data_IF_100597918632
#
_entry.id   IF_100597918632
#
_cell.length_a   1.000
_cell.length_b   1.000
_cell.length_c   1.000
_cell.angle_alpha   90.00
_cell.angle_beta   90.00
_cell.angle_gamma   90.00
#
_symmetry.space_group_name_H-M   'P 1'
#
loop_
_entity.id
_entity.type
_entity.pdbx_description
1 polymer ?
#
# COMPACT_ATOMS: atom_id res chain seq x y z
N UNK A 1 53.45 -48.84 28.81
CA UNK A 1 54.16 -50.41 27.64
C UNK A 1 53.04 -50.53 27.23
N UNK A 2 52.80 -50.95 25.93
CA UNK A 2 51.58 -51.29 25.37
C UNK A 2 50.93 -53.14 26.07
N UNK A 3 49.88 -52.53 25.59
CA UNK A 3 48.65 -53.73 24.53
C UNK A 3 48.03 -54.29 25.99
N UNK A 4 47.00 -54.95 25.18
CA UNK A 4 46.12 -54.67 24.20
C UNK A 4 44.66 -54.58 24.41
N UNK A 5 43.85 -54.08 23.07
CA UNK A 5 42.26 -54.05 23.26
C UNK A 5 41.67 -55.59 22.96
N UNK A 6 40.30 -55.59 23.78
CA UNK A 6 39.63 -56.80 23.69
C UNK A 6 37.93 -56.62 23.81
N UNK A 7 37.60 -56.17 22.73
CA UNK A 7 36.06 -56.61 22.37
C UNK A 7 34.71 -56.52 23.22
N UNK A 8 33.89 -55.67 23.15
CA UNK A 8 32.58 -55.55 22.23
C UNK A 8 31.21 -56.43 23.39
N UNK A 9 29.98 -56.06 24.24
CA UNK A 9 29.14 -56.84 24.16
C UNK A 9 28.28 -55.56 24.69
N UNK A 10 27.26 -55.65 24.08
CA UNK A 10 25.80 -54.90 23.97
C UNK A 10 24.67 -54.84 24.53
N UNK A 11 24.08 -53.84 24.43
CA UNK A 11 22.77 -53.77 24.98
C UNK A 11 22.33 -53.35 26.18
N UNK A 12 21.11 -51.90 25.98
CA UNK A 12 20.05 -51.92 25.94
C UNK A 12 19.22 -50.93 25.72
N UNK A 13 18.50 -50.52 24.68
CA UNK A 13 17.22 -49.63 24.06
C UNK A 13 16.20 -49.02 25.45
N UNK A 14 15.28 -48.26 25.42
CA UNK A 14 15.05 -47.46 24.06
C UNK A 14 15.07 -45.66 24.72
N UNK A 15 14.83 -44.72 23.83
CA UNK A 15 13.40 -43.75 23.58
C UNK A 15 13.99 -42.39 22.52
N UNK A 16 13.15 -42.51 21.50
CA UNK A 16 13.05 -41.50 21.16
C UNK A 16 13.35 -39.94 20.95
N UNK A 17 14.75 -39.87 20.22
CA UNK A 17 14.61 -38.46 19.45
C UNK A 17 14.11 -38.43 17.96
N UNK A 18 13.43 -38.82 17.33
CA UNK A 18 12.76 -38.36 15.98
C UNK A 18 13.41 -37.27 15.81
N UNK A 19 14.75 -37.38 15.13
CA UNK A 19 15.52 -36.17 14.57
C UNK A 19 14.52 -35.57 13.42
N UNK A 20 13.64 -34.30 13.75
CA UNK A 20 13.66 -32.89 13.53
C UNK A 20 14.80 -33.18 12.58
N UNK A 21 14.33 -33.55 11.35
CA UNK A 21 14.76 -32.96 9.61
C UNK A 21 14.48 -31.91 9.69
N UNK A 22 15.21 -30.43 9.86
CA UNK A 22 15.23 -29.19 10.24
C UNK A 22 14.70 -29.25 8.50
N UNK A 23 13.36 -28.69 8.35
CA UNK A 23 12.57 -28.55 6.94
C UNK A 23 13.77 -27.61 6.59
N UNK A 24 14.17 -27.44 5.60
CA UNK A 24 15.00 -26.82 4.66
C UNK A 24 13.90 -25.48 4.50
N UNK A 25 14.33 -24.49 5.13
CA UNK A 25 14.07 -23.13 4.63
C UNK A 25 13.55 -23.35 3.05
N UNK A 26 12.39 -23.41 2.60
CA UNK A 26 12.38 -22.63 1.09
C UNK A 26 12.64 -21.86 0.97
N UNK A 27 13.61 -21.13 0.13
CA UNK A 27 14.44 -19.69 0.10
C UNK A 27 13.67 -19.95 -1.58
N UNK A 28 13.21 -18.50 -1.61
CA UNK A 28 12.60 -18.11 -3.06
C UNK A 28 14.08 -16.61 -3.62
N UNK A 29 14.27 -16.81 -4.84
CA UNK A 29 14.92 -15.51 -5.12
C UNK A 29 14.21 -14.64 -6.00
N UNK A 30 14.01 -13.27 -5.04
CA UNK A 30 13.60 -12.12 -5.63
C UNK A 30 14.19 -11.95 -6.44
N UNK A 31 13.87 -11.40 -8.19
CA UNK A 31 14.57 -10.65 -9.24
C UNK A 31 14.91 -9.02 -8.52
N UNK A 32 15.76 -8.54 -8.83
CA UNK A 32 15.61 -6.83 -8.97
C UNK A 32 14.64 -6.39 -9.99
N UNK A 33 14.48 -4.91 -9.29
CA UNK A 33 13.56 -4.47 -10.07
C UNK A 33 14.07 -4.11 -11.86
N UNK A 34 13.63 -4.46 -12.53
CA UNK A 34 14.15 -4.15 -13.78
C UNK A 34 12.95 -4.21 -14.80
N UNK A 35 12.19 -3.43 -14.62
CA UNK A 35 11.06 -3.57 -16.11
C UNK A 35 11.96 -2.92 -17.23
N UNK A 36 11.11 -3.47 -18.50
CA UNK A 36 11.92 -3.26 -19.44
C UNK A 36 10.93 -1.75 -19.95
N UNK A 37 11.75 -1.25 -20.32
CA UNK A 37 11.12 -0.10 -21.06
C UNK A 37 10.08 0.02 -21.96
N UNK A 38 9.02 0.63 -21.95
CA UNK A 38 8.10 0.26 -22.97
C UNK A 38 6.79 -0.54 -22.95
N UNK A 39 7.18 -1.31 -22.48
CA UNK A 39 6.70 -2.60 -21.75
C UNK A 39 5.20 -2.39 -21.03
N UNK A 40 4.58 -2.96 -20.99
CA UNK A 40 2.89 -2.84 -19.90
C UNK A 40 3.03 -3.93 -19.09
N UNK A 41 3.00 -3.64 -17.85
CA UNK A 41 2.52 -4.56 -16.57
C UNK A 41 1.52 -4.19 -15.74
N UNK A 42 0.28 -5.55 -16.30
CA UNK A 42 -0.87 -5.15 -15.19
C UNK A 42 -0.74 -5.78 -13.67
N UNK A 43 -1.58 -5.09 -12.63
CA UNK A 43 -1.44 -5.25 -10.98
C UNK A 43 -3.08 -5.39 -11.49
N UNK A 44 -3.08 -6.29 -10.35
CA UNK A 44 -4.98 -6.05 -9.74
C UNK A 44 -4.59 -6.12 -8.38
N UNK A 45 -5.73 -5.38 -7.64
CA UNK A 45 -5.51 -5.00 -6.07
C UNK A 45 -6.78 -5.29 -5.67
N UNK A 46 -7.05 -5.92 -5.07
CA UNK A 46 -7.99 -5.52 -4.07
C UNK A 46 -7.77 -5.02 -2.50
N UNK A 47 -8.59 -4.08 -2.22
CA UNK A 47 -8.17 -3.07 -1.05
C UNK A 47 -9.84 -3.21 -0.10
N UNK A 48 -9.55 -3.45 0.87
CA UNK A 48 -10.71 -2.95 1.92
C UNK A 48 -10.11 -2.17 3.05
N UNK A 49 -10.84 -0.93 3.51
CA UNK A 49 -10.94 -0.20 4.42
C UNK A 49 -11.25 -0.49 5.95
N UNK A 50 -11.48 -0.55 6.70
CA UNK A 50 -12.27 -0.56 7.77
C UNK A 50 -11.78 0.61 8.20
N UNK A 51 -13.29 1.75 8.89
CA UNK A 51 -12.88 2.73 9.81
C UNK A 51 -13.75 2.85 10.64
N UNK A 52 -13.22 2.55 11.88
CA UNK A 52 -13.92 2.58 13.50
C UNK A 52 -14.12 3.75 13.96
N UNK A 53 -15.43 3.66 13.84
CA UNK A 53 -15.77 5.02 14.11
C UNK A 53 -16.38 4.95 15.98
N UNK A 54 -16.29 4.09 16.53
CA UNK A 54 -17.08 3.41 18.13
C UNK A 54 -17.15 4.60 18.57
N UNK A 55 -15.62 5.33 18.17
CA UNK A 55 -14.65 6.38 19.83
C UNK A 55 -16.41 7.49 19.75
N UNK A 56 -16.89 8.20 18.69
CA UNK A 56 -17.86 9.17 18.53
C UNK A 56 -18.91 8.55 17.92
N UNK A 57 -19.39 7.48 17.28
CA UNK A 57 -20.93 6.95 17.32
C UNK A 57 -20.82 5.68 17.86
N UNK A 58 -22.12 5.39 18.28
CA UNK A 58 -22.50 3.95 18.83
C UNK A 58 -22.72 3.32 17.22
N UNK A 59 -22.27 2.89 16.16
CA UNK A 59 -22.45 1.89 15.09
C UNK A 59 -21.14 1.62 14.63
N UNK A 60 -21.63 -0.05 14.16
CA UNK A 60 -19.98 -0.97 13.78
C UNK A 60 -19.04 0.00 12.76
N UNK A 61 -17.97 -0.50 12.55
CA UNK A 61 -17.02 -0.06 11.44
C UNK A 61 -18.00 -0.09 10.21
N UNK A 62 -17.33 0.98 9.48
CA UNK A 62 -17.51 1.06 7.76
C UNK A 62 -16.38 0.27 7.26
N UNK A 63 -16.92 -0.66 6.54
CA UNK A 63 -15.95 -1.23 5.79
C UNK A 63 -16.30 -1.19 4.12
N UNK A 64 -14.90 -0.82 3.62
CA UNK A 64 -15.21 -0.56 2.01
C UNK A 64 -14.39 -1.39 1.66
N UNK A 65 -14.80 -1.90 0.02
CA UNK A 65 -13.95 -2.44 -0.97
C UNK A 65 -13.68 -2.20 -2.15
N UNK A 66 -12.75 -2.46 -2.16
CA UNK A 66 -12.20 -2.05 -4.26
C UNK A 66 -11.63 -3.23 -4.82
N UNK A 67 -11.78 -3.56 -6.09
CA UNK A 67 -11.00 -4.26 -7.00
C UNK A 67 -10.29 -3.70 -8.26
N UNK A 68 -9.23 -3.33 -8.58
CA UNK A 68 -8.75 -2.44 -9.00
C UNK A 68 -7.92 -3.47 -10.04
N UNK A 69 -8.03 -2.56 -11.92
CA UNK A 69 -6.98 -3.52 -12.36
C UNK A 69 -5.91 -1.96 -13.13
N UNK A 70 -5.02 -1.82 -12.24
CA UNK A 70 -3.95 -0.54 -13.26
C UNK A 70 -3.18 -1.35 -14.02
N UNK A 71 -2.02 -0.04 -14.61
CA UNK A 71 -1.07 -0.97 -16.28
C UNK A 71 -0.02 0.21 -15.67
N UNK A 72 1.33 -0.53 -15.34
CA UNK A 72 2.44 0.32 -15.31
C UNK A 72 3.25 -0.03 -16.71
N UNK A 73 3.85 1.18 -17.19
CA UNK A 73 4.97 1.28 -18.04
C UNK A 73 5.99 2.10 -18.15
N UNK A 74 7.33 1.70 -18.15
CA UNK A 74 8.16 2.26 -17.88
C UNK A 74 8.56 3.25 -19.59
N UNK A 75 7.97 4.63 -19.30
CA UNK A 75 8.97 5.20 -20.81
C UNK A 75 9.98 5.46 -20.75
N UNK A 76 10.90 5.23 -19.78
CA UNK A 76 12.08 5.90 -20.06
C UNK A 76 13.00 5.88 -18.52
N UNK A 77 14.20 4.98 -19.26
CA UNK A 77 15.06 4.75 -18.11
C UNK A 77 16.85 5.19 -18.53
N UNK A 78 17.47 5.33 -17.74
CA UNK A 78 18.84 5.71 -18.13
C UNK A 78 19.63 5.04 -16.26
N UNK A 79 20.46 5.73 -16.52
CA UNK A 79 21.37 5.19 -15.21
C UNK A 79 20.98 5.65 -13.96
N UNK A 80 20.67 6.75 -13.92
CA UNK A 80 20.26 7.33 -12.70
C UNK A 80 18.63 6.92 -12.34
N UNK A 81 18.07 6.64 -12.84
CA UNK A 81 16.55 6.63 -12.96
C UNK A 81 15.66 6.29 -13.43
N UNK A 82 14.31 6.36 -13.73
CA UNK A 82 13.62 5.89 -14.59
C UNK A 82 12.31 7.16 -14.50
N UNK A 83 11.15 7.03 -15.74
CA UNK A 83 10.30 7.50 -15.95
C UNK A 83 9.39 6.46 -15.78
N UNK A 84 8.31 6.41 -14.65
CA UNK A 84 7.08 5.54 -14.64
C UNK A 84 5.65 5.77 -14.81
N UNK A 85 4.96 5.22 -15.50
CA UNK A 85 3.45 5.79 -15.60
C UNK A 85 2.82 4.92 -15.47
N UNK A 86 1.35 4.71 -14.47
CA UNK A 86 0.23 4.58 -14.02
C UNK A 86 -1.12 4.58 -14.93
N UNK A 87 -1.18 3.43 -15.68
CA UNK A 87 -2.66 3.87 -16.19
C UNK A 87 -3.47 3.25 -15.01
N UNK A 88 -4.78 4.21 -14.49
CA UNK A 88 -5.56 4.52 -13.61
C UNK A 88 -7.08 4.38 -13.81
N UNK A 89 -7.31 2.55 -13.11
CA UNK A 89 -8.92 2.10 -14.01
C UNK A 89 -9.49 2.58 -12.63
N UNK A 90 -11.26 2.69 -12.18
CA UNK A 90 -12.17 2.63 -11.28
C UNK A 90 -12.94 1.95 -11.70
N UNK A 91 -12.87 1.62 -13.06
CA UNK A 91 -13.89 0.15 -13.76
C UNK A 91 -13.59 -1.11 -12.90
N UNK A 92 -15.20 -1.65 -12.69
CA UNK A 92 -14.32 -3.00 -12.12
C UNK A 92 -14.27 -3.86 -13.10
N UNK A 93 -13.59 -4.86 -12.69
CA UNK A 93 -13.33 -6.13 -14.20
C UNK A 93 -14.79 -6.89 -13.95
N UNK A 94 -14.88 -7.38 -14.64
CA UNK A 94 -15.90 -8.30 -15.82
C UNK A 94 -16.06 -9.55 -14.64
N UNK A 95 -15.47 -9.94 -13.69
CA UNK A 95 -15.20 -11.14 -12.98
C UNK A 95 -15.57 -10.79 -11.32
N UNK A 96 -15.81 -9.32 -11.45
CA UNK A 96 -16.50 -8.75 -9.77
C UNK A 96 -17.61 -9.08 -9.19
N UNK A 97 -17.63 -9.98 -8.59
CA UNK A 97 -18.80 -10.61 -8.04
C UNK A 97 -19.95 -9.33 -6.53
N UNK A 98 -20.86 -8.96 -7.00
CA UNK A 98 -21.33 -8.43 -6.00
C UNK A 98 -22.18 -7.33 -6.43
N UNK A 99 -23.32 -6.59 -5.78
CA UNK A 99 -24.15 -5.44 -6.08
C UNK A 99 -23.16 -3.79 -5.64
N UNK A 100 -23.43 -2.99 -6.32
CA UNK A 100 -22.78 -1.62 -6.40
C UNK A 100 -22.12 -1.25 -5.15
N UNK A 101 -22.72 -1.74 -3.80
CA UNK A 101 -22.56 -1.14 -2.66
C UNK A 101 -21.60 -2.08 -2.19
N UNK A 102 -20.96 -2.87 -3.05
CA UNK A 102 -19.75 -4.40 -2.26
C UNK A 102 -18.36 -2.99 -2.90
N UNK A 103 -18.33 -2.44 -3.77
CA UNK A 103 -17.42 -1.82 -4.19
C UNK A 103 -17.23 -0.57 -4.09
N UNK A 104 -17.90 -0.02 -2.87
CA UNK A 104 -17.59 1.53 -2.68
C UNK A 104 -16.79 2.75 -2.80
N UNK A 105 -15.27 1.66 -2.95
CA UNK A 105 -13.80 2.30 -2.88
C UNK A 105 -13.76 2.72 -4.36
N UNK A 106 -14.34 1.85 -5.48
CA UNK A 106 -13.98 2.11 -6.76
C UNK A 106 -14.82 3.71 -6.95
N UNK A 107 -16.13 3.47 -6.76
CA UNK A 107 -17.00 4.91 -7.05
C UNK A 107 -16.59 6.02 -6.26
N UNK A 108 -15.68 5.81 -5.10
CA UNK A 108 -15.21 7.02 -4.66
C UNK A 108 -13.27 7.16 -5.22
N UNK A 109 -12.97 6.09 -5.84
CA UNK A 109 -11.48 6.55 -7.00
C UNK A 109 -11.89 7.13 -7.92
N UNK A 110 -13.32 6.72 -8.53
CA UNK A 110 -13.52 7.47 -9.75
C UNK A 110 -13.72 9.07 -9.50
N UNK A 111 -14.16 9.30 -8.55
CA UNK A 111 -14.58 10.57 -8.10
C UNK A 111 -13.15 11.62 -7.48
N UNK A 112 -12.16 10.86 -7.19
CA UNK A 112 -10.52 11.09 -7.29
C UNK A 112 -10.04 11.18 -8.37
N UNK A 113 -9.96 10.28 -9.34
CA UNK A 113 -10.02 10.30 -10.62
C UNK A 113 -10.04 12.00 -11.37
N UNK A 114 -11.41 11.98 -11.61
CA UNK A 114 -12.06 13.13 -12.09
C UNK A 114 -11.76 14.42 -11.29
N UNK A 115 -11.51 14.17 -9.80
CA UNK A 115 -11.28 16.09 -9.31
C UNK A 115 -9.83 15.88 -9.54
N UNK A 116 -8.63 15.04 -10.06
CA UNK A 116 -7.88 15.38 -10.29
C UNK A 116 -7.44 15.52 -11.60
N UNK A 117 -8.52 15.48 -12.42
CA UNK A 117 -8.64 15.34 -13.76
C UNK A 117 -7.61 14.45 -14.88
N UNK A 118 -7.38 12.99 -14.28
CA UNK A 118 -6.38 12.72 -14.79
C UNK A 118 -7.03 10.65 -15.15
N UNK A 119 -6.00 10.35 -15.95
CA UNK A 119 -6.22 8.97 -16.26
C UNK A 119 -5.38 8.06 -16.12
N UNK A 120 -3.99 8.67 -16.09
CA UNK A 120 -2.80 8.69 -15.66
C UNK A 120 -1.99 9.21 -14.64
N UNK A 121 -1.09 8.62 -13.51
CA UNK A 121 -0.30 9.50 -13.12
C UNK A 121 1.28 8.97 -13.43
N UNK A 122 1.97 9.67 -13.76
CA UNK A 122 3.82 9.89 -13.93
C UNK A 122 4.41 10.33 -13.39
N UNK A 123 5.63 9.64 -12.94
CA UNK A 123 6.51 10.04 -11.69
C UNK A 123 8.19 9.47 -12.12
N UNK A 124 9.31 10.61 -11.78
CA UNK A 124 10.58 10.14 -11.49
C UNK A 124 10.64 9.16 -10.29
N UNK A 125 11.35 8.16 -11.20
CA UNK A 125 11.98 7.04 -9.99
C UNK A 125 13.17 6.59 -9.76
N UNK A 126 13.69 6.52 -8.19
CA UNK A 126 14.73 5.61 -8.77
C UNK A 126 14.69 4.13 -9.53
N UNK A 127 16.32 3.88 -9.60
CA UNK A 127 15.98 2.00 -9.95
C UNK A 127 15.54 1.54 -9.13
N UNK A 128 14.78 1.60 -7.86
CA UNK A 128 13.98 0.06 -7.23
C UNK A 128 12.67 0.72 -7.53
N UNK A 129 12.47 1.62 -8.21
CA UNK A 129 10.72 1.60 -8.69
C UNK A 129 10.29 2.92 -7.47
N UNK A 130 11.40 3.25 -6.53
CA UNK A 130 10.67 4.00 -5.23
C UNK A 130 10.08 5.60 -6.03
N UNK A 131 9.27 5.92 -6.24
CA UNK A 131 8.72 7.42 -6.94
C UNK A 131 9.85 8.44 -5.81
N UNK A 132 10.12 9.31 -6.95
CA UNK A 132 10.84 10.98 -6.35
C UNK A 132 10.57 11.78 -6.61
N UNK A 133 9.41 12.12 -7.72
CA UNK A 133 9.04 13.61 -8.09
C UNK A 133 7.67 13.16 -9.09
N UNK A 134 6.74 13.53 -8.71
CA UNK A 134 5.68 13.82 -9.32
C UNK A 134 5.78 14.69 -11.02
N UNK A 135 5.18 14.33 -12.00
CA UNK A 135 5.17 14.46 -13.45
C UNK A 135 3.80 15.60 -13.73
N UNK A 136 3.71 16.47 -14.00
CA UNK A 136 2.44 16.94 -14.43
C UNK A 136 1.71 17.98 -13.21
N UNK A 137 2.51 17.92 -11.92
CA UNK A 137 1.76 18.70 -10.43
C UNK A 137 0.81 20.04 -11.10
N UNK A 138 1.29 20.49 -12.15
CA UNK A 138 0.49 22.26 -11.99
C UNK A 138 -0.86 21.60 -12.62
N UNK A 139 -1.04 20.99 -13.54
CA UNK A 139 -1.90 20.21 -14.44
C UNK A 139 -2.90 19.71 -13.66
N UNK A 140 -2.64 19.00 -11.98
CA UNK A 140 -3.36 18.24 -11.11
C UNK A 140 -3.90 19.68 -10.31
N UNK A 141 -2.92 20.69 -9.95
CA UNK A 141 -3.42 21.68 -9.19
C UNK A 141 -4.92 22.57 -10.00
N UNK A 142 -4.54 22.86 -11.03
CA UNK A 142 -5.31 23.35 -11.86
C UNK A 142 -6.71 22.64 -11.79
N UNK A 143 -6.66 21.44 -12.22
CA UNK A 143 -8.50 20.52 -12.23
C UNK A 143 -8.80 20.99 -10.92
N UNK A 144 -7.93 20.70 -10.10
CA UNK A 144 -8.62 20.53 -7.99
C UNK A 144 -9.12 22.08 -8.18
N UNK A 145 -8.70 23.25 -8.31
CA UNK A 145 -9.10 24.43 -8.52
C UNK A 145 -10.23 24.74 -9.11
N UNK A 146 -10.34 24.24 -10.25
CA UNK A 146 -12.10 23.95 -11.23
C UNK A 146 -12.67 23.19 -10.43
N UNK A 147 -12.25 22.10 -9.60
CA UNK A 147 -13.45 21.57 -9.25
C UNK A 147 -14.50 21.70 -7.64
N UNK A 148 -15.58 22.26 -8.59
CA UNK A 148 -17.06 22.89 -7.95
C UNK A 148 -17.34 21.78 -7.26
N UNK A 149 -18.12 21.45 -6.01
CA UNK A 149 -18.83 20.85 -5.13
C UNK A 149 -19.81 21.29 -5.22
N UNK A 150 -21.18 20.08 -6.04
CA UNK A 150 -22.56 20.92 -5.35
C UNK A 150 -23.09 20.02 -4.28
N UNK A 151 -23.94 21.14 -3.44
CA UNK A 151 -24.01 20.63 -1.79
C UNK A 151 -25.34 19.57 -1.98
N UNK A 152 -26.18 19.20 -0.85
CA UNK A 152 -27.37 18.29 -0.88
C UNK A 152 -28.35 19.60 -1.52
N UNK A 153 -28.43 20.60 -0.91
CA UNK A 153 -29.03 21.76 -1.38
C UNK A 153 -29.08 22.62 -2.50
N UNK A 154 -28.16 21.58 -3.26
CA UNK A 154 -27.59 22.12 -4.75
C UNK A 154 -26.94 23.40 -4.66
N UNK A 155 -26.68 23.71 -3.44
CA UNK A 155 -25.76 25.19 -3.64
C UNK A 155 -23.86 24.85 -4.41
N UNK A 156 -23.08 25.55 -4.87
CA UNK A 156 -22.42 24.90 -5.61
C UNK A 156 -21.30 25.92 -4.67
N UNK A 157 -20.58 24.74 -4.07
CA UNK A 157 -19.55 25.71 -3.22
C UNK A 157 -18.14 25.49 -4.03
N UNK A 158 -17.47 26.80 -4.42
CA UNK A 158 -16.23 27.19 -4.97
C UNK A 158 -14.99 26.40 -3.87
N UNK A 159 -14.25 25.60 -3.81
CA UNK A 159 -13.66 25.06 -2.73
C UNK A 159 -13.80 24.66 -1.19
N UNK A 160 -14.70 23.64 -1.02
CA UNK A 160 -15.06 23.44 0.52
C UNK A 160 -13.66 23.49 1.38
N UNK A 161 -13.94 23.55 2.42
CA UNK A 161 -12.19 24.15 3.49
C UNK A 161 -11.67 22.72 2.98
N UNK A 162 -11.72 21.24 2.97
CA UNK A 162 -11.36 20.56 2.82
C UNK A 162 -10.72 19.92 1.80
N UNK A 163 -10.92 21.00 0.39
CA UNK A 163 -10.22 20.90 -0.83
C UNK A 163 -9.12 21.59 -0.79
N UNK A 164 -8.83 23.04 0.40
CA UNK A 164 -7.54 23.79 0.35
C UNK A 164 -6.99 22.80 1.17
N UNK A 165 -6.79 22.27 2.10
CA UNK A 165 -6.22 20.99 2.54
C UNK A 165 -5.24 20.30 1.87
N UNK A 166 -6.13 19.66 0.84
CA UNK A 166 -5.56 18.46 0.06
C UNK A 166 -4.63 19.83 -1.02
N UNK A 167 -5.12 20.77 -1.37
CA UNK A 167 -4.45 21.64 -2.47
C UNK A 167 -3.01 21.55 -1.48
N UNK A 168 -3.18 22.35 -0.52
CA UNK A 168 -1.60 22.97 0.41
C UNK A 168 -0.95 21.50 0.69
N UNK A 169 -1.65 20.44 0.71
CA UNK A 169 -1.12 19.37 1.41
C UNK A 169 -0.49 18.68 0.37
N UNK A 170 -0.82 18.56 -1.00
CA UNK A 170 -0.19 18.10 -2.66
C UNK A 170 1.32 19.46 -2.59
N UNK A 171 1.08 20.75 -2.40
CA UNK A 171 1.83 21.21 -2.40
C UNK A 171 3.40 21.53 -2.25
N UNK A 172 2.67 20.71 -0.35
CA UNK A 172 3.87 21.03 0.41
C UNK A 172 4.47 19.68 -0.21
N UNK A 173 3.87 18.67 -0.76
CA UNK A 173 4.57 17.06 -1.07
C UNK A 173 3.33 16.41 -1.97
N UNK A 174 4.06 16.86 -3.19
CA UNK A 174 3.38 16.54 -4.22
C UNK A 174 3.47 14.58 -4.10
N UNK A 175 4.18 13.70 -4.05
CA UNK A 175 4.35 12.56 -4.56
C UNK A 175 3.19 11.65 -3.38
N UNK A 176 2.27 12.47 -2.79
CA UNK A 176 1.36 12.12 -2.16
C UNK A 176 0.03 11.71 -3.47
N UNK A 177 0.29 12.59 -4.66
CA UNK A 177 -0.65 11.87 -5.09
C UNK A 177 -0.18 10.60 -6.23
N UNK A 178 0.87 10.57 -6.07
CA UNK A 178 1.57 9.07 -6.70
C UNK A 178 1.00 7.97 -5.51
N UNK A 179 1.43 8.17 -4.49
CA UNK A 179 1.05 7.17 -3.24
C UNK A 179 -0.71 7.38 -2.96
N UNK A 180 -1.47 8.14 -3.09
CA UNK A 180 -3.29 7.79 -3.09
C UNK A 180 -3.64 7.38 -4.52
N UNK A 181 -2.69 7.73 -6.09
CA UNK A 181 -3.29 7.26 -7.01
C UNK A 181 -2.91 5.62 -7.52
N UNK A 182 -1.60 5.24 -6.56
CA UNK A 182 -0.86 4.01 -7.24
C UNK A 182 -0.17 3.58 -6.08
N UNK A 183 -0.81 3.47 -5.02
CA UNK A 183 -0.07 2.90 -4.02
C UNK A 183 1.00 1.43 -3.86
N UNK A 184 0.39 0.81 -5.32
CA UNK A 184 1.28 -0.38 -5.79
C UNK A 184 2.46 -0.07 -5.75
N UNK A 185 2.86 1.15 -6.12
CA UNK A 185 4.27 1.69 -6.43
C UNK A 185 5.53 1.79 -5.72
N UNK A 186 4.54 2.00 -4.19
CA UNK A 186 5.71 2.44 -2.97
C UNK A 186 5.64 1.29 -2.46
N UNK A 187 4.58 0.19 -3.07
CA UNK A 187 4.46 -1.55 -1.80
C UNK A 187 5.34 -2.18 -2.52
N UNK A 188 5.73 -2.08 -4.06
CA UNK A 188 6.51 -3.39 -4.67
C UNK A 188 7.75 -2.49 -4.63
N UNK A 189 7.97 -1.06 -4.63
CA UNK A 189 9.41 -0.93 -4.33
C UNK A 189 9.81 -0.96 -2.55
N UNK A 190 9.33 -1.18 -2.26
CA UNK A 190 9.70 -1.58 -0.43
C UNK A 190 10.18 -3.34 -0.67
N UNK A 191 9.61 -4.18 -1.52
CA UNK A 191 9.83 -5.68 -1.08
C UNK A 191 10.79 -6.06 -2.61
N UNK A 192 10.99 -5.05 -3.56
CA UNK A 192 11.93 -5.13 -4.94
C UNK A 192 12.75 -4.57 -4.88
N UNK A 193 13.89 -5.05 -4.28
CA UNK A 193 15.48 -4.11 -4.34
C UNK A 193 15.72 -4.21 -5.93
N UNK A 194 16.75 -3.26 -6.11
CA UNK A 194 17.63 -2.63 -7.42
C UNK A 194 18.10 -4.12 -7.39
N UNK A 195 18.38 -4.93 -7.07
CA UNK A 195 19.21 -6.10 -7.61
C UNK A 195 18.79 -7.65 -7.09
N UNK A 196 18.56 -8.61 -7.49
CA UNK A 196 18.24 -10.20 -7.63
C UNK A 196 18.51 -10.37 -5.84
N UNK A 197 17.64 -10.30 -5.01
CA UNK A 197 17.85 -11.16 -3.43
C UNK A 197 17.19 -12.46 -2.86
N UNK A 198 17.86 -13.05 -2.35
CA UNK A 198 17.58 -14.23 -1.44
C UNK A 198 16.72 -14.18 -0.64
N UNK A 199 15.56 -14.38 -0.09
CA UNK A 199 14.86 -14.57 0.92
C UNK A 199 13.89 -15.97 1.51
N UNK A 200 14.48 -16.12 2.48
CA UNK A 200 13.82 -17.57 3.45
C UNK A 200 12.70 -17.59 3.74
N UNK A 201 11.21 -18.54 3.37
CA UNK A 201 10.33 -18.24 3.79
C UNK A 201 10.06 -18.09 5.75
N UNK A 202 9.11 -16.81 5.81
CA UNK A 202 9.16 -16.66 6.87
C UNK A 202 10.53 -15.00 7.71
N UNK A 203 10.92 -15.01 6.71
CA UNK A 203 12.31 -14.23 6.84
C UNK A 203 11.20 -12.91 6.63
N UNK A 204 11.89 -11.96 8.00
CA UNK A 204 12.00 -10.41 7.92
C UNK A 204 12.47 -9.31 7.97
N UNK A 205 11.97 -7.84 7.95
CA UNK A 205 12.70 -6.93 7.59
C UNK A 205 11.92 -5.87 7.64
N UNK A 206 12.67 -4.38 7.73
CA UNK A 206 12.15 -3.09 8.33
C UNK A 206 12.48 -2.46 7.29
N UNK A 207 11.83 -1.08 7.14
CA UNK A 207 11.96 -0.32 6.01
C UNK A 207 11.23 1.17 6.94
N UNK A 208 12.05 2.12 6.90
CA UNK A 208 11.48 4.00 7.29
C UNK A 208 11.26 4.93 6.20
N UNK A 209 9.70 5.11 6.35
CA UNK A 209 9.46 6.14 5.26
C UNK A 209 8.84 7.12 6.09
N UNK A 210 8.84 8.84 5.77
CA UNK A 210 8.26 9.47 6.16
C UNK A 210 6.88 10.19 5.07
N UNK A 211 5.54 9.35 5.65
CA UNK A 211 4.52 9.87 4.81
C UNK A 211 4.15 11.94 5.34
N UNK A 212 3.08 12.33 4.44
CA UNK A 212 2.74 13.66 4.90
C UNK A 212 0.98 13.81 5.12
N UNK A 213 0.70 14.04 6.75
CA UNK A 213 -0.49 14.28 6.65
C UNK A 213 -0.86 15.71 7.09
N UNK A 214 -1.71 16.35 6.01
CA UNK A 214 -2.28 17.77 6.23
C UNK A 214 -0.13 18.90 6.78
N UNK A 215 0.58 18.38 5.70
CA UNK A 215 1.69 18.96 5.51
C UNK A 215 2.12 18.73 6.76
N UNK A 216 2.08 17.90 8.01
CA UNK A 216 2.91 17.43 8.88
C UNK A 216 3.62 15.71 8.84
N UNK A 217 5.09 16.21 8.54
CA UNK A 217 5.89 14.60 8.57
C UNK A 217 5.62 13.45 9.36
N UNK A 218 4.86 12.80 9.15
CA UNK A 218 5.06 11.12 9.94
C UNK A 218 6.09 10.31 9.68
N UNK A 219 6.47 10.79 10.46
CA UNK A 219 7.48 8.98 10.36
C UNK A 219 7.03 7.46 10.83
N UNK A 220 7.23 6.88 9.46
CA UNK A 220 6.15 5.55 9.21
C UNK A 220 6.84 4.52 9.50
N UNK A 221 7.49 3.19 10.49
CA UNK A 221 7.79 2.32 10.13
C UNK A 221 6.90 1.20 9.40
N UNK A 222 7.48 0.40 7.94
CA UNK A 222 6.93 -0.43 7.70
C UNK A 222 8.00 -1.82 7.75
N UNK A 223 6.96 -2.67 8.06
CA UNK A 223 7.43 -4.30 8.81
C UNK A 223 7.21 -5.26 7.73
N UNK A 224 8.34 -5.93 6.99
CA UNK A 224 7.44 -6.34 6.14
C UNK A 224 7.89 -8.42 6.30
N UNK A 225 6.84 -9.42 5.96
CA UNK A 225 7.16 -10.66 5.82
C UNK A 225 7.23 -11.51 4.40
N UNK A 226 7.93 -12.41 4.24
CA UNK A 226 7.85 -13.53 3.47
C UNK A 226 7.35 -14.62 4.05
N UNK A 227 5.87 -14.72 3.45
CA UNK A 227 4.62 -15.38 4.02
C UNK A 227 5.24 -16.81 3.23
N UNK A 228 4.73 -17.05 1.90
CA UNK A 228 4.80 -17.96 0.99
C UNK A 228 5.40 -17.76 -0.52
N UNK A 229 5.64 -18.82 -0.49
CA UNK A 229 6.88 -18.44 -2.21
C UNK A 229 6.27 -20.07 -2.79
N UNK A 230 5.80 -20.14 -4.27
CA UNK A 230 5.30 -20.66 -5.45
C UNK A 230 6.36 -21.02 -5.82
N UNK A 231 7.53 -21.71 -6.33
CA UNK A 231 8.71 -21.54 -7.51
C UNK A 231 8.27 -22.35 -8.36
N UNK A 232 7.09 -23.00 -8.80
CA UNK A 232 6.53 -23.30 -9.98
C UNK A 232 5.55 -22.00 -10.71
N UNK A 233 5.46 -21.25 -9.94
CA UNK A 233 3.95 -20.07 -10.36
C UNK A 233 4.99 -18.93 -10.16
N UNK A 234 6.09 -19.03 -9.50
CA UNK A 234 7.07 -17.94 -9.89
C UNK A 234 6.57 -16.57 -8.82
N UNK A 235 6.06 -17.17 -7.93
CA UNK A 235 5.28 -16.01 -7.24
C UNK A 235 5.48 -16.01 -5.40
N UNK A 236 5.77 -14.80 -5.25
CA UNK A 236 6.39 -14.63 -3.86
C UNK A 236 5.03 -14.01 -3.02
N UNK A 237 4.95 -14.51 -1.37
CA UNK A 237 3.42 -13.46 -1.47
C UNK A 237 4.21 -12.51 -0.35
N UNK A 238 4.21 -11.45 0.42
CA UNK A 238 4.66 -10.70 1.35
C UNK A 238 3.73 -10.16 1.67
N UNK A 239 3.87 -10.08 3.67
CA UNK A 239 2.83 -9.33 4.13
C UNK A 239 3.49 -8.07 4.78
N UNK A 240 2.76 -7.04 4.94
CA UNK A 240 3.45 -5.68 5.26
C UNK A 240 2.46 -5.32 5.92
N UNK A 241 3.21 -4.54 7.32
CA UNK A 241 2.31 -3.56 8.03
C UNK A 241 3.02 -2.13 7.92
N UNK A 242 2.28 -1.28 8.17
CA UNK A 242 3.04 -0.04 8.03
C UNK A 242 2.05 0.08 10.08
N UNK A 243 3.19 1.14 10.56
CA UNK A 243 3.19 1.80 12.02
C UNK A 243 3.07 2.85 11.76
N UNK A 244 2.33 4.31 12.05
CA UNK A 244 2.84 5.70 11.97
C UNK A 244 3.04 5.88 13.35
N UNK A 245 4.05 7.28 13.61
CA UNK A 245 4.27 7.32 14.47
C UNK A 245 3.04 8.41 15.03
N UNK A 246 2.78 7.81 16.02
CA UNK A 246 1.64 8.02 17.03
C UNK A 246 1.34 9.53 17.07
N UNK A 247 2.66 9.74 17.63
CA UNK A 247 2.75 11.53 18.60
C UNK A 247 2.51 12.53 17.29
N UNK A 248 2.98 12.60 16.33
CA UNK A 248 3.31 13.24 14.74
C UNK A 248 1.87 12.52 13.61
N UNK A 249 1.48 11.53 14.64
CA UNK A 249 -0.01 11.57 13.61
C UNK A 249 -0.82 12.18 14.61
N UNK A 250 -1.26 12.31 15.83
CA UNK A 250 -2.07 12.98 16.30
C UNK A 250 -2.29 14.61 16.27
N UNK A 251 -0.74 15.08 16.27
CA UNK A 251 -0.69 16.23 15.44
C UNK A 251 -0.72 17.16 14.40
N UNK A 252 -0.50 16.16 13.05
CA UNK A 252 -1.19 16.44 12.15
C UNK A 252 -2.57 16.78 12.11
N UNK A 253 -3.25 15.89 12.99
CA UNK A 253 -4.88 16.23 12.99
C UNK A 253 -5.14 17.53 13.43
N UNK A 254 -4.88 17.70 14.40
CA UNK A 254 -5.21 18.73 15.76
C UNK A 254 -6.39 19.52 15.51
N UNK A 255 -5.17 20.42 14.06
CA UNK A 255 -6.08 21.47 13.58
C UNK A 255 -7.15 20.90 12.90
N UNK A 256 -7.55 19.87 12.48
CA UNK A 256 -9.19 19.55 12.05
C UNK A 256 -9.79 19.18 12.89
N UNK A 257 -9.46 18.87 13.75
CA UNK A 257 -10.25 18.58 15.70
C UNK A 257 -10.85 19.75 15.94
N UNK A 258 -9.58 20.34 16.12
CA UNK A 258 -10.00 21.82 16.44
C UNK A 258 -10.77 22.50 15.87
N UNK A 259 -10.93 22.59 14.31
CA UNK A 259 -12.34 23.40 13.38
C UNK A 259 -13.59 22.38 13.37
N UNK A 260 -13.48 21.00 13.72
CA UNK A 260 -14.87 21.00 13.76
C UNK A 260 -15.14 21.49 15.74
N UNK A 261 -13.94 21.01 16.58
CA UNK A 261 -14.99 21.82 17.29
C UNK A 261 -15.09 23.08 17.74
N UNK A 262 -14.67 24.14 16.80
CA UNK A 262 -14.92 25.40 16.74
C UNK A 262 -16.25 26.07 15.91
N UNK A 263 -16.73 24.68 15.12
CA UNK A 263 -17.61 24.48 14.19
C UNK A 263 -19.06 24.38 15.37
N UNK A 264 -18.90 24.01 16.55
CA UNK A 264 -20.28 23.88 17.54
C UNK A 264 -20.26 24.99 17.97
N UNK A 265 -21.12 25.34 18.74
CA UNK A 265 -21.20 26.21 19.71
C UNK A 265 -21.13 26.07 20.80
N UNK A 266 -20.92 27.12 21.48
CA UNK A 266 -19.84 26.91 23.02
C UNK A 266 -20.58 25.81 24.09
N UNK A 267 -21.88 25.07 23.95
CA UNK A 267 -22.48 24.34 24.66
C UNK A 267 -21.92 22.86 24.49
N UNK A 268 -21.77 22.99 22.55
CA UNK A 268 -21.58 21.33 22.37
C UNK A 268 -19.87 21.75 22.46
N UNK A 269 -18.72 22.60 22.58
CA UNK A 269 -17.41 22.63 22.85
C UNK A 269 -17.21 22.21 24.38
N UNK A 270 -17.80 22.84 25.34
CA UNK A 270 -18.06 22.35 26.65
C UNK A 270 -18.11 20.67 27.35
N UNK A 271 -18.88 20.45 26.33
CA UNK A 271 -19.57 18.68 25.94
C UNK A 271 -18.35 18.39 25.95
N UNK A 272 -17.84 18.26 24.35
CA UNK A 272 -16.69 17.72 23.84
C UNK A 272 -15.55 17.75 24.42
N UNK A 273 -14.93 18.53 25.63
CA UNK A 273 -13.76 19.13 26.13
C UNK A 273 -13.85 17.71 27.48
N UNK A 274 -15.40 18.11 28.17
CA UNK A 274 -15.43 17.14 29.48
C UNK A 274 -15.61 16.12 28.64
N UNK A 275 -16.21 15.04 27.53
CA UNK A 275 -16.12 13.73 27.01
C UNK A 275 -14.33 13.58 26.48
N UNK A 276 -14.27 14.23 26.28
CA UNK A 276 -12.40 13.68 25.55
C UNK A 276 -11.48 13.70 26.69
N UNK A 277 -11.86 14.39 28.11
CA UNK A 277 -10.55 14.27 28.87
C UNK A 277 -10.83 13.64 29.99
N UNK A 278 -12.40 12.92 30.09
CA UNK A 278 -12.38 11.34 30.80
C UNK A 278 -12.01 10.37 29.51
N UNK A 279 -12.42 10.08 28.64
CA UNK A 279 -12.11 8.61 28.00
C UNK A 279 -10.53 8.19 27.56
N UNK A 280 -10.10 9.61 27.01
CA UNK A 280 -8.60 9.09 26.33
C UNK A 280 -7.48 8.38 27.64
N UNK A 281 -8.08 8.30 28.88
CA UNK A 281 -7.02 7.26 29.32
C UNK A 281 -7.49 6.29 29.58
N UNK A 282 -8.15 5.34 28.39
CA UNK A 282 -9.05 4.29 28.61
C UNK A 282 -8.93 3.44 27.53
N UNK A 283 -8.56 3.93 26.30
CA UNK A 283 -8.76 2.64 25.32
C UNK A 283 -7.41 3.51 24.30
N UNK A 284 -6.30 2.86 24.39
CA UNK A 284 -5.08 3.57 24.18
C UNK A 284 -4.01 2.62 22.90
N UNK A 285 -5.15 1.70 22.47
CA UNK A 285 -4.63 0.46 21.95
C UNK A 285 -5.18 0.27 20.63
N UNK A 286 -4.06 -0.02 19.33
CA UNK A 286 -4.17 -0.35 18.05
C UNK A 286 -4.67 0.62 17.07
N UNK A 287 -4.26 1.42 15.92
CA UNK A 287 -4.16 1.68 14.98
C UNK A 287 -3.45 1.08 14.16
N UNK A 288 -3.59 -0.27 13.50
CA UNK A 288 -2.77 -1.40 12.46
C UNK A 288 -3.55 -1.57 11.27
N UNK A 289 -2.36 -0.70 10.63
CA UNK A 289 -3.47 -0.96 8.80
C UNK A 289 -2.22 -2.00 8.31
N UNK A 290 -2.87 -3.15 8.40
CA UNK A 290 -1.96 -4.43 7.81
C UNK A 290 -2.61 -4.15 6.29
N UNK A 291 -1.46 -4.25 5.38
CA UNK A 291 -1.47 -4.52 3.90
C UNK A 291 -1.13 -5.88 3.53
N UNK A 292 -1.83 -6.96 2.78
CA UNK A 292 -1.30 -7.60 2.20
C UNK A 292 -1.29 -7.80 0.78
N UNK A 293 -0.12 -7.91 0.18
CA UNK A 293 0.40 -7.68 -1.28
C UNK A 293 1.26 -9.05 -1.95
N UNK A 294 0.22 -9.34 -2.58
CA UNK A 294 0.69 -10.45 -3.61
C UNK A 294 1.05 -9.88 -5.27
N UNK A 295 2.68 -10.38 -5.07
CA UNK A 295 3.09 -9.53 -6.46
C UNK A 295 3.29 -11.07 -6.94
N UNK A 296 2.95 -10.93 -8.83
CA UNK A 296 3.25 -11.48 -9.32
C UNK A 296 3.93 -11.54 -9.93
N UNK A 297 5.07 -12.14 -10.36
CA UNK A 297 6.32 -11.60 -11.55
C UNK A 297 5.79 -12.64 -12.79
N UNK A 298 5.92 -12.01 -14.12
CA UNK A 298 5.98 -12.72 -15.68
C UNK A 298 6.96 -12.36 -15.91
N UNK A 299 8.03 -13.37 -16.23
CA UNK A 299 9.43 -13.19 -16.47
C UNK A 299 8.80 -13.31 -17.85
N UNK A 300 9.20 -12.15 -18.86
CA UNK A 300 9.43 -12.16 -20.11
C UNK A 300 10.05 -12.87 -20.95
N UNK A 301 11.04 -13.61 -20.67
CA UNK A 301 12.12 -14.66 -21.11
C UNK A 301 11.07 -16.45 -20.59
N UNK A 302 9.98 -16.36 -20.06
CA UNK A 302 9.63 -17.86 -20.37
C UNK A 302 8.62 -18.14 -21.59
N UNK A 303 7.93 -17.10 -22.26
CA UNK A 303 7.17 -17.75 -23.41
C UNK A 303 7.72 -17.44 -24.58
N UNK A 304 8.83 -18.60 -24.39
CA UNK A 304 9.53 -19.00 -25.81
C UNK A 304 8.13 -20.56 -25.84
N UNK A 305 7.48 -20.50 -27.20
CA UNK A 305 6.68 -21.25 -27.60
C UNK A 305 5.81 -21.72 -26.87
N UNK A 306 4.65 -21.22 -26.80
CA UNK A 306 3.55 -22.51 -27.02
C UNK A 306 2.41 -21.26 -27.15
N UNK A 307 1.61 -21.37 -27.80
CA UNK A 307 0.51 -21.23 -28.36
C UNK A 307 0.57 -20.28 -30.60
N UNK A 308 0.60 -21.48 -31.12
CA UNK A 308 0.50 -21.16 -32.51
C UNK A 308 -0.86 -20.86 -33.01
N UNK A 309 -1.37 -19.81 -33.50
CA UNK A 309 -2.42 -19.12 -33.24
C UNK A 309 -2.86 -18.09 -35.02
N UNK A 310 -1.90 -18.04 -35.91
CA UNK A 310 -1.94 -16.97 -37.14
C UNK A 310 -3.35 -16.89 -37.28
N UNK A 311 -3.90 -15.32 -37.15
CA UNK A 311 -5.02 -14.80 -37.85
C UNK A 311 -4.86 -13.68 -38.74
N UNK A 312 -4.08 -13.63 -39.62
CA UNK A 312 -4.41 -12.33 -40.66
C UNK A 312 -5.76 -11.65 -40.33
N UNK A 313 -5.79 -10.42 -40.62
CA UNK A 313 -6.19 -9.18 -41.81
C UNK A 313 -5.45 -7.81 -41.35
#
# INVERSE_FOLDING_TARGET
MKGLRKTLVLLLSPCLLSGVQALAADSVVVPGYAPETGVEYLYRSHRTTSTDMSLWFDRPAAIMRGDFRQRMTVPSRDAEGMRVRWSLSADLPQDAEGAGDTYAMNALYRNTLSAYGVRHVEYEAGLNGFPGKLVGLDAILGNLHSTSVVGPDGSVANQPAGLRDIVEGIKSNPILVVHNLAPEAELLSTVQEQDSSTYEIGQSGTASVVEYARGTPIPVAIEWTLETADISGQTATFSLQKTYDRVALQQSQASAVEGVISSFGEKGQTAWRRATGGRQKRKQKRADDCRHVTARWIDPRSDGNRFGGKRRH
#
